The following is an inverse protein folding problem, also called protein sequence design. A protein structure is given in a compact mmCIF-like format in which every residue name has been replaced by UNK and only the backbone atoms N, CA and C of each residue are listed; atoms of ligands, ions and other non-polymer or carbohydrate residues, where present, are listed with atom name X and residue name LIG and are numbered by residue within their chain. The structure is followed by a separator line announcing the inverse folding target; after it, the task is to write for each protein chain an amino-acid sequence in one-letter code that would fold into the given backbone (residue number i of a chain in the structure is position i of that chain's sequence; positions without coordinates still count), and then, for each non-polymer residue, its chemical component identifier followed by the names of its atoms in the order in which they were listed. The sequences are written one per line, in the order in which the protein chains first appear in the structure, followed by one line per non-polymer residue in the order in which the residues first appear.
data_IF_231179819195
#
_entry.id   IF_231179819195
#
_cell.length_a   1.000
_cell.length_b   1.000
_cell.length_c   1.000
_cell.angle_alpha   90.00
_cell.angle_beta   90.00
_cell.angle_gamma   90.00
#
_symmetry.space_group_name_H-M   'P 1'
#
loop_
_entity.id
_entity.type
_entity.pdbx_description
1 polymer ?
#
# COMPACT_ATOMS: atom_id res chain seq x y z
N UNK A 1 42.46 -5.61 4.37
CA UNK A 1 41.35 -6.81 5.08
C UNK A 1 39.97 -6.83 4.07
N UNK A 2 39.80 -7.95 3.14
CA UNK A 2 38.67 -8.09 2.20
C UNK A 2 37.59 -8.92 3.40
N UNK A 3 36.68 -7.80 3.67
CA UNK A 3 35.73 -8.21 4.90
C UNK A 3 34.21 -8.93 4.33
N UNK A 4 34.44 -10.38 4.19
CA UNK A 4 33.59 -10.88 3.41
C UNK A 4 32.16 -10.86 3.95
N UNK A 5 31.57 -10.26 2.93
CA UNK A 5 29.97 -9.85 3.30
C UNK A 5 29.03 -11.46 3.35
N UNK A 6 28.63 -11.99 4.49
CA UNK A 6 28.06 -13.26 4.80
C UNK A 6 26.63 -12.74 4.37
N UNK A 7 26.75 -13.12 3.27
CA UNK A 7 25.03 -13.25 2.25
C UNK A 7 24.65 -15.69 2.67
N UNK A 8 23.29 -15.55 3.27
CA UNK A 8 23.09 -16.46 3.17
C UNK A 8 21.52 -16.65 2.34
N UNK A 9 21.83 -17.39 1.34
CA UNK A 9 20.72 -17.49 0.37
C UNK A 9 19.47 -18.94 1.29
N UNK A 10 18.86 -18.60 0.68
CA UNK A 10 17.56 -20.24 1.42
C UNK A 10 16.87 -20.38 -0.24
N UNK A 11 17.21 -21.27 -0.97
CA UNK A 11 16.74 -21.96 -1.65
C UNK A 11 15.54 -22.56 -1.88
N UNK A 12 14.67 -22.37 -0.76
CA UNK A 12 13.73 -23.09 -0.47
C UNK A 12 12.61 -21.93 -0.38
N UNK A 13 13.06 -21.09 -0.24
CA UNK A 13 11.70 -19.40 -0.21
C UNK A 13 11.47 -19.33 -1.37
N UNK A 14 10.40 -18.31 -1.21
CA UNK A 14 10.00 -17.93 -2.60
C UNK A 14 10.11 -16.74 -3.26
N UNK A 15 11.09 -16.03 -2.59
CA UNK A 15 11.65 -14.78 -2.85
C UNK A 15 12.81 -15.35 -3.74
N UNK A 16 13.31 -14.83 -4.68
CA UNK A 16 13.96 -15.20 -5.82
C UNK A 16 15.07 -15.08 -5.70
N UNK A 17 16.53 -16.06 -5.72
CA UNK A 17 17.78 -15.59 -5.52
C UNK A 17 18.99 -14.34 -5.49
N UNK A 18 18.24 -13.47 -6.72
CA UNK A 18 18.25 -12.49 -7.03
C UNK A 18 17.82 -11.33 -6.02
N UNK A 19 16.65 -11.28 -5.49
CA UNK A 19 15.85 -10.45 -4.65
C UNK A 19 17.00 -10.51 -3.02
N UNK A 20 16.94 -11.55 -2.85
CA UNK A 20 17.93 -11.69 -1.87
C UNK A 20 19.28 -11.21 -1.32
N UNK A 21 19.87 -11.51 -2.38
CA UNK A 21 20.90 -10.81 -2.74
C UNK A 21 21.26 -9.32 -2.64
N UNK A 22 19.63 -8.85 -3.10
CA UNK A 22 19.69 -7.07 -3.18
C UNK A 22 19.48 -6.87 -1.60
N UNK A 23 18.58 -7.84 -1.38
CA UNK A 23 18.33 -7.52 0.16
C UNK A 23 19.15 -8.08 1.18
N UNK A 24 20.10 -8.55 0.72
CA UNK A 24 21.06 -8.91 1.60
C UNK A 24 22.44 -7.48 1.82
N UNK A 25 22.60 -7.47 0.52
CA UNK A 25 23.66 -6.12 0.52
C UNK A 25 23.05 -4.75 1.11
N UNK A 26 21.88 -4.01 0.89
CA UNK A 26 21.14 -3.49 1.25
C UNK A 26 20.77 -3.17 3.64
N UNK A 27 21.05 -4.75 3.44
CA UNK A 27 20.65 -4.75 4.97
C UNK A 27 22.16 -4.39 5.49
N UNK A 28 23.21 -4.85 4.47
CA UNK A 28 24.70 -4.56 4.95
C UNK A 28 25.13 -3.31 5.10
N UNK A 29 24.76 -2.28 3.99
CA UNK A 29 24.90 -1.37 3.93
C UNK A 29 24.01 -0.16 5.34
N UNK A 30 23.07 -0.56 5.28
CA UNK A 30 22.14 0.01 6.28
C UNK A 30 22.96 -0.40 7.77
N UNK A 31 22.87 -1.91 8.00
CA UNK A 31 23.90 -1.87 9.55
C UNK A 31 25.21 -1.57 9.31
N UNK A 32 25.86 -0.99 8.58
CA UNK A 32 27.35 -0.53 8.67
C UNK A 32 28.11 -1.25 8.50
N UNK A 33 27.88 -2.33 7.90
CA UNK A 33 28.43 -3.50 7.70
C UNK A 33 29.85 -3.55 6.28
N UNK A 34 29.03 -2.49 5.55
CA UNK A 34 29.65 -2.10 4.40
C UNK A 34 29.64 -0.82 4.40
N UNK A 35 30.67 -0.02 4.23
CA UNK A 35 30.70 1.60 4.10
C UNK A 35 30.47 2.29 2.74
N UNK A 36 29.55 3.24 2.62
CA UNK A 36 30.52 4.34 1.12
C UNK A 36 31.41 4.27 0.95
N UNK A 37 31.72 3.85 -0.28
CA UNK A 37 33.17 3.77 -1.04
C UNK A 37 33.68 2.40 -0.48
N UNK A 38 33.20 1.64 -0.17
CA UNK A 38 33.89 0.50 -0.06
C UNK A 38 33.90 -0.93 -1.09
N UNK A 39 33.88 -1.74 -1.51
CA UNK A 39 34.43 -2.20 -3.02
C UNK A 39 33.42 -3.56 -2.44
N UNK A 40 32.83 -3.77 -3.29
CA UNK A 40 31.78 -5.22 -3.19
C UNK A 40 33.22 -6.50 -4.03
N UNK A 41 32.72 -7.42 -4.01
CA UNK A 41 33.06 -8.86 -4.21
C UNK A 41 32.57 -8.38 -6.15
N UNK A 42 33.49 -9.30 -7.35
CA UNK A 42 32.82 -8.97 -8.26
C UNK A 42 32.19 -9.71 -8.82
N UNK A 43 30.79 -9.82 -9.62
CA UNK A 43 30.39 -10.72 -9.90
C UNK A 43 30.61 -12.00 -10.29
N UNK A 44 32.21 -12.48 -10.78
CA UNK A 44 31.95 -14.11 -10.59
C UNK A 44 32.47 -14.45 -9.40
N UNK A 45 32.97 -13.45 -8.90
CA UNK A 45 33.91 -13.63 -7.16
C UNK A 45 32.12 -14.15 -6.37
N UNK A 46 31.43 -13.19 -6.24
CA UNK A 46 30.10 -13.35 -5.14
C UNK A 46 29.48 -14.48 -5.81
N UNK A 47 29.17 -14.79 -7.11
CA UNK A 47 28.86 -16.04 -7.85
C UNK A 47 28.97 -17.26 -7.36
N UNK A 48 30.58 -17.52 -7.41
CA UNK A 48 31.15 -18.37 -6.82
C UNK A 48 30.77 -19.20 -5.37
N UNK A 49 31.13 -17.71 -4.68
CA UNK A 49 30.89 -17.82 -3.35
C UNK A 49 29.47 -18.25 -2.82
N UNK A 50 28.36 -17.67 -3.54
CA UNK A 50 27.17 -18.01 -3.49
C UNK A 50 26.33 -19.60 -4.42
N UNK A 51 27.29 -19.65 -5.14
CA UNK A 51 26.96 -21.16 -5.46
C UNK A 51 25.74 -20.55 -6.27
N UNK A 52 25.61 -19.70 -6.88
CA UNK A 52 24.36 -19.24 -7.83
C UNK A 52 24.89 -18.48 -9.08
N UNK A 53 24.34 -18.86 -10.15
CA UNK A 53 24.44 -17.96 -11.65
C UNK A 53 25.49 -16.47 -11.81
N UNK A 54 26.37 -16.33 -12.77
CA UNK A 54 27.26 -15.14 -12.61
C UNK A 54 25.73 -14.12 -12.92
N UNK A 55 25.18 -14.01 -13.87
CA UNK A 55 23.82 -13.25 -14.19
C UNK A 55 23.06 -13.07 -12.94
N UNK A 56 22.53 -13.68 -12.17
CA UNK A 56 21.87 -13.92 -11.02
C UNK A 56 23.02 -12.26 -10.15
N UNK A 57 24.03 -12.81 -10.29
CA UNK A 57 24.55 -11.44 -9.46
C UNK A 57 24.51 -10.07 -10.02
N UNK A 58 24.53 -10.43 -11.44
CA UNK A 58 24.87 -9.11 -12.19
C UNK A 58 23.26 -8.57 -11.83
N UNK A 59 22.32 -9.14 -12.46
CA UNK A 59 20.93 -8.68 -12.45
C UNK A 59 20.73 -7.91 -10.55
N UNK A 60 20.96 -8.38 -9.68
CA UNK A 60 21.04 -8.03 -8.57
C UNK A 60 21.49 -6.28 -8.11
N UNK A 61 23.13 -6.62 -8.95
CA UNK A 61 23.50 -5.47 -8.63
C UNK A 61 23.41 -4.48 -9.10
N UNK A 62 23.10 -4.57 -10.67
CA UNK A 62 21.88 -3.72 -11.70
C UNK A 62 20.79 -3.06 -10.72
N UNK A 63 20.25 -3.53 -10.38
CA UNK A 63 18.92 -3.19 -9.23
C UNK A 63 19.30 -2.26 -8.03
N UNK A 64 20.86 -2.55 -7.69
CA UNK A 64 21.39 -1.95 -6.74
C UNK A 64 21.98 -0.59 -7.16
N UNK A 65 22.30 -0.52 -8.53
CA UNK A 65 22.99 0.31 -9.20
C UNK A 65 21.51 1.19 -10.00
N UNK A 66 20.81 0.98 -9.80
CA UNK A 66 19.55 1.72 -10.46
C UNK A 66 18.52 2.56 -9.04
N UNK A 67 18.71 1.73 -8.07
CA UNK A 67 18.36 2.17 -6.71
C UNK A 67 19.55 2.81 -6.03
N UNK A 68 20.65 3.38 -6.35
CA UNK A 68 21.70 4.06 -6.07
C UNK A 68 22.32 3.99 -4.67
N UNK A 69 22.14 2.61 -4.45
CA UNK A 69 22.93 1.84 -3.48
C UNK A 69 24.55 1.85 -4.15
N UNK A 70 24.53 1.66 -4.98
CA UNK A 70 26.02 0.60 -6.01
C UNK A 70 26.36 1.62 -7.31
N UNK A 71 27.64 2.34 -7.31
CA UNK A 71 27.85 2.95 -8.04
C UNK A 71 28.89 2.08 -9.17
N UNK A 72 29.07 2.12 -10.78
CA UNK A 72 30.10 0.61 -11.14
C UNK A 72 31.18 1.58 -11.00
N UNK A 73 32.10 1.00 -11.14
CA UNK A 73 33.87 1.09 -11.27
C UNK A 73 34.45 0.99 -12.36
N UNK A 74 34.80 1.60 -13.56
CA UNK A 74 35.74 1.31 -14.54
C UNK A 74 36.31 -0.08 -14.30
N UNK A 75 36.39 -1.02 -14.87
CA UNK A 75 37.14 -1.90 -14.70
C UNK A 75 37.82 -2.71 -13.53
N UNK A 76 36.72 -2.26 -12.29
CA UNK A 76 37.15 -3.22 -11.23
C UNK A 76 35.89 -3.09 -10.22
N UNK A 77 34.82 -3.40 -10.78
CA UNK A 77 33.46 -3.99 -10.02
C UNK A 77 32.55 -3.01 -9.29
N UNK A 78 31.92 -3.04 -8.69
CA UNK A 78 31.14 -2.41 -7.96
C UNK A 78 31.41 -1.78 -6.68
N UNK A 79 30.64 -0.21 -6.26
CA UNK A 79 31.40 0.09 -4.90
C UNK A 79 29.73 0.66 -4.31
N UNK A 80 29.93 0.54 -2.97
CA UNK A 80 28.92 0.96 -2.29
C UNK A 80 28.96 2.69 -2.75
N UNK A 81 27.68 3.34 -2.97
CA UNK A 81 27.78 4.50 -3.38
C UNK A 81 27.68 5.84 -2.05
N UNK A 82 28.13 6.79 -2.31
CA UNK A 82 28.84 7.95 -1.21
C UNK A 82 27.03 8.69 -1.24
N UNK A 83 26.38 8.43 -2.40
CA UNK A 83 24.93 9.45 -2.19
C UNK A 83 23.91 8.17 -2.46
N UNK A 84 24.41 6.76 -1.30
CA UNK A 84 22.99 5.74 -1.25
C UNK A 84 22.20 6.57 -0.05
N UNK A 85 21.26 6.36 0.30
CA UNK A 85 20.32 6.65 0.73
C UNK A 85 20.17 6.56 2.55
N UNK A 86 20.93 6.08 3.12
CA UNK A 86 21.36 5.92 4.31
C UNK A 86 22.88 6.48 4.47
N UNK A 87 23.29 7.48 3.42
CA UNK A 87 24.60 8.74 4.01
C UNK A 87 23.95 9.69 3.99
N UNK A 88 22.59 9.90 3.44
CA UNK A 88 22.09 11.35 4.04
C UNK A 88 21.64 11.22 5.25
N UNK A 89 21.11 9.81 5.48
CA UNK A 89 20.27 10.00 7.23
C UNK A 89 21.07 9.96 8.42
N UNK A 90 22.46 9.67 7.99
CA UNK A 90 23.30 9.40 8.73
C UNK A 90 24.37 10.38 9.23
N UNK A 91 24.39 11.49 8.49
CA UNK A 91 25.22 12.78 7.84
C UNK A 91 24.13 13.84 8.79
N UNK A 92 22.49 13.69 8.81
CA UNK A 92 21.98 14.65 9.76
C UNK A 92 21.57 13.91 10.82
N UNK A 93 21.80 13.01 11.48
CA UNK A 93 22.47 12.49 12.29
C UNK A 93 23.55 12.53 13.38
N UNK A 94 24.86 12.41 12.89
CA UNK A 94 25.86 12.82 13.24
C UNK A 94 26.23 14.19 12.73
N UNK A 95 25.58 15.22 12.28
CA UNK A 95 25.75 16.40 12.28
C UNK A 95 24.44 17.40 13.85
N UNK A 96 23.72 16.00 14.26
CA UNK A 96 23.07 16.55 15.09
C UNK A 96 23.34 16.10 16.36
N UNK A 97 24.25 15.02 16.44
CA UNK A 97 25.13 14.37 17.90
C UNK A 97 26.46 15.43 17.93
N UNK A 98 26.78 15.88 17.30
CA UNK A 98 27.94 16.61 17.07
C UNK A 98 27.64 18.08 17.70
N UNK A 99 26.40 18.48 17.11
CA UNK A 99 26.32 19.71 17.78
C UNK A 99 25.70 19.87 19.48
N UNK A 100 25.31 18.71 19.87
CA UNK A 100 24.80 18.58 21.34
C UNK A 100 23.48 18.79 21.08
N UNK A 101 22.84 18.49 20.30
CA UNK A 101 21.12 18.83 20.14
C UNK A 101 20.90 16.69 20.42
N UNK A 102 21.39 16.27 21.76
CA UNK A 102 20.62 15.35 22.39
C UNK A 102 19.20 16.13 22.76
N UNK A 103 18.45 16.75 22.34
CA UNK A 103 16.71 17.00 22.54
C UNK A 103 16.18 15.59 22.64
N UNK A 104 16.78 14.57 23.52
CA UNK A 104 15.67 13.57 23.98
C UNK A 104 13.92 14.49 24.25
N UNK A 105 13.76 15.01 22.74
CA UNK A 105 12.17 15.07 23.01
C UNK A 105 11.75 14.00 22.57
N UNK A 106 11.58 13.15 23.48
CA UNK A 106 10.36 12.13 22.83
C UNK A 106 9.41 12.92 23.22
N UNK A 107 8.82 13.13 21.89
CA UNK A 107 7.33 13.51 21.72
C UNK A 107 6.69 12.51 21.71
N UNK A 108 5.46 13.18 22.61
CA UNK A 108 4.52 12.39 23.09
C UNK A 108 3.05 12.27 22.40
N UNK A 109 3.14 11.46 21.22
CA UNK A 109 2.54 11.48 20.42
C UNK A 109 0.65 11.04 21.09
N UNK A 110 1.08 10.80 21.76
CA UNK A 110 -0.20 10.16 22.28
C UNK A 110 -0.96 11.67 22.73
N UNK A 111 -0.35 12.69 22.86
CA UNK A 111 -1.05 14.14 23.16
C UNK A 111 -1.01 15.18 22.42
N UNK A 112 -0.20 14.43 20.85
CA UNK A 112 -0.47 15.45 19.27
C UNK A 112 -1.72 14.97 19.19
N UNK A 113 -2.03 13.48 18.92
CA UNK A 113 -3.18 12.96 18.05
C UNK A 113 -3.90 13.33 18.82
N UNK A 114 -5.43 14.03 17.62
CA UNK A 114 -6.66 13.93 18.09
C UNK A 114 -7.15 12.75 18.07
N UNK A 115 -6.45 11.61 17.11
CA UNK A 115 -7.41 10.50 17.72
C UNK A 115 -5.94 9.25 17.55
N UNK A 116 -6.46 7.49 18.30
CA UNK A 116 -5.43 6.63 18.33
C UNK A 116 -6.25 5.85 17.13
N UNK A 117 -5.28 5.95 16.27
CA UNK A 117 -5.70 4.23 15.19
C UNK A 117 -5.28 2.75 15.83
N UNK A 118 -4.58 3.19 16.86
CA UNK A 118 -4.64 1.73 17.47
C UNK A 118 -6.17 0.71 18.02
N UNK A 119 -7.20 1.67 18.18
CA UNK A 119 -8.82 1.42 18.60
C UNK A 119 -9.43 1.11 17.62
N UNK A 120 -8.72 0.99 16.87
CA UNK A 120 -9.54 0.11 15.24
C UNK A 120 -9.50 -0.71 15.27
N UNK A 121 -10.99 -2.05 14.73
CA UNK A 121 -10.85 -3.10 14.61
C UNK A 121 -10.84 -3.45 13.45
N UNK A 122 -9.81 -3.11 12.30
CA UNK A 122 -9.56 -4.08 11.11
C UNK A 122 -9.60 -5.43 10.89
N UNK A 123 -10.90 -5.85 9.82
CA UNK A 123 -10.78 -7.52 9.74
C UNK A 123 -9.46 -7.42 9.70
N UNK A 124 -8.82 -8.47 9.97
CA UNK A 124 -7.69 -9.97 9.99
C UNK A 124 -8.11 -10.69 9.29
N UNK A 125 -7.54 -10.99 8.08
CA UNK A 125 -7.81 -12.08 7.33
C UNK A 125 -6.60 -13.21 7.78
N UNK A 126 -6.46 -14.51 7.84
CA UNK A 126 -5.44 -15.12 8.07
C UNK A 126 -4.92 -15.44 6.83
N UNK A 127 -3.32 -15.68 7.19
CA UNK A 127 -2.38 -15.72 5.71
C UNK A 127 -3.04 -16.75 5.19
N UNK A 128 -3.01 -18.04 5.63
CA UNK A 128 -3.21 -19.19 5.09
C UNK A 128 -5.26 -19.52 4.90
N UNK A 129 -5.82 -18.40 4.65
CA UNK A 129 -7.53 -18.28 4.34
C UNK A 129 -7.84 -19.51 3.17
N UNK A 130 -6.74 -19.68 2.54
CA UNK A 130 -7.13 -19.98 1.18
C UNK A 130 -7.01 -21.95 1.26
N UNK A 131 -6.60 -22.48 2.38
CA UNK A 131 -6.31 -23.49 2.66
C UNK A 131 -7.69 -24.29 3.59
N UNK A 132 -8.49 -23.15 4.28
CA UNK A 132 -9.84 -23.48 4.59
C UNK A 132 -11.05 -23.96 3.78
N UNK A 133 -11.55 -24.88 3.60
CA UNK A 133 -12.91 -25.51 3.06
C UNK A 133 -13.58 -24.80 3.04
N UNK A 134 -14.30 -23.46 3.22
CA UNK A 134 -15.23 -22.82 2.69
C UNK A 134 -14.70 -21.63 3.08
N UNK A 135 -13.94 -20.71 2.72
CA UNK A 135 -13.14 -19.23 3.16
C UNK A 135 -14.06 -18.03 2.34
N UNK A 136 -15.19 -17.77 3.85
CA UNK A 136 -15.81 -16.64 3.44
C UNK A 136 -15.27 -15.51 3.57
N UNK A 137 -13.82 -15.21 2.99
CA UNK A 137 -13.41 -13.87 2.88
C UNK A 137 -14.27 -13.21 1.64
N UNK A 138 -14.71 -11.49 1.73
CA UNK A 138 -14.95 -10.90 1.28
C UNK A 138 -13.75 -10.57 -0.18
N UNK A 139 -13.92 -10.06 -0.86
CA UNK A 139 -13.37 -8.90 -2.49
C UNK A 139 -12.47 -9.83 -2.63
N UNK A 140 -12.65 -11.30 -2.65
CA UNK A 140 -11.10 -12.32 -3.60
C UNK A 140 -11.90 -12.38 -4.69
N UNK A 141 -11.18 -12.23 -5.93
CA UNK A 141 -11.35 -12.80 -6.98
C UNK A 141 -11.05 -14.17 -7.18
N UNK A 142 -11.72 -15.46 -8.01
CA UNK A 142 -11.22 -16.61 -8.43
C UNK A 142 -10.30 -16.61 -9.66
N UNK A 143 -8.89 -17.12 -9.07
CA UNK A 143 -7.71 -17.17 -9.95
C UNK A 143 -8.38 -17.45 -11.11
N UNK A 144 -9.39 -18.81 -11.25
CA UNK A 144 -9.54 -20.08 -12.16
C UNK A 144 -10.40 -19.01 -13.45
N UNK A 145 -11.79 -18.22 -12.81
CA UNK A 145 -12.62 -17.47 -13.54
C UNK A 145 -12.13 -16.01 -13.76
N UNK A 146 -11.06 -15.62 -12.95
CA UNK A 146 -10.44 -14.36 -13.42
C UNK A 146 -10.00 -14.49 -15.07
N UNK A 147 -10.76 -13.34 -15.84
CA UNK A 147 -10.66 -13.34 -17.44
C UNK A 147 -8.63 -12.50 -17.53
N UNK A 148 -7.45 -13.29 -17.14
CA UNK A 148 -6.26 -12.34 -17.13
C UNK A 148 -6.03 -12.47 -18.01
N UNK A 149 -6.14 -12.84 -19.75
CA UNK A 149 -5.63 -12.67 -20.65
C UNK A 149 -6.12 -10.99 -21.24
N UNK A 150 -7.32 -10.87 -21.19
CA UNK A 150 -8.70 -9.71 -21.22
C UNK A 150 -7.70 -8.40 -20.22
N UNK A 151 -6.98 -8.59 -19.02
CA UNK A 151 -7.18 -7.67 -18.22
C UNK A 151 -5.41 -7.55 -18.52
N UNK A 152 -4.67 -8.60 -18.99
CA UNK A 152 -3.47 -7.97 -19.64
C UNK A 152 -3.11 -7.57 -20.69
N UNK A 153 -4.35 -7.52 -21.54
CA UNK A 153 -4.94 -6.67 -23.23
C UNK A 153 -5.34 -5.75 -22.67
N UNK A 154 -6.07 -5.12 -21.75
CA UNK A 154 -6.80 -3.75 -21.51
C UNK A 154 -5.25 -3.01 -20.74
N UNK A 155 -4.77 -3.50 -19.58
CA UNK A 155 -3.42 -3.51 -18.77
C UNK A 155 -2.61 -2.48 -20.08
N UNK A 156 -1.95 -3.20 -20.72
CA UNK A 156 -1.02 -3.29 -22.27
C UNK A 156 -1.74 -2.18 -23.07
N UNK A 157 -3.19 -1.87 -23.30
CA UNK A 157 -3.69 -0.93 -24.04
C UNK A 157 -3.56 0.23 -23.02
N UNK A 158 -3.44 0.67 -21.80
CA UNK A 158 -3.78 1.77 -20.92
C UNK A 158 -2.50 2.62 -20.80
N UNK A 159 -1.14 1.27 -20.55
CA UNK A 159 0.10 1.72 -20.51
C UNK A 159 1.05 2.20 -21.56
N UNK A 160 -0.36 2.27 -22.56
CA UNK A 160 0.76 2.12 -24.26
C UNK A 160 1.09 3.66 -24.57
N UNK A 161 2.17 3.46 -25.50
CA UNK A 161 2.60 5.21 -26.00
C UNK A 161 1.64 6.12 -25.89
N UNK A 162 0.14 5.52 -26.39
CA UNK A 162 -0.75 6.39 -27.48
C UNK A 162 -1.38 7.12 -25.66
N UNK A 163 -1.63 6.29 -24.98
CA UNK A 163 -2.28 6.88 -24.11
C UNK A 163 -1.28 7.04 -22.76
N UNK A 164 -0.27 7.60 -22.89
CA UNK A 164 0.76 7.73 -22.20
C UNK A 164 0.69 9.33 -21.75
N UNK A 165 0.36 10.19 -22.29
CA UNK A 165 -0.51 11.65 -22.18
C UNK A 165 -1.67 11.39 -21.04
N UNK A 166 -2.56 10.94 -20.93
CA UNK A 166 -3.66 10.86 -20.29
C UNK A 166 -2.94 10.30 -18.73
N UNK A 167 -2.39 9.02 -18.79
CA UNK A 167 -1.76 8.17 -17.70
C UNK A 167 -0.93 9.28 -16.83
N UNK A 168 -0.03 10.14 -17.38
CA UNK A 168 1.10 10.77 -16.91
C UNK A 168 -0.04 12.38 -16.71
N UNK A 169 -0.81 12.78 -17.04
CA UNK A 169 -1.54 14.09 -17.05
C UNK A 169 -2.06 14.42 -15.83
N UNK A 170 -2.30 15.22 -15.54
CA UNK A 170 -2.84 15.98 -13.73
C UNK A 170 -4.64 16.30 -14.67
N UNK A 171 -5.49 16.11 -14.72
CA UNK A 171 -6.87 16.66 -15.09
C UNK A 171 -7.36 17.68 -13.74
N UNK A 172 -6.77 17.76 -13.26
CA UNK A 172 -7.11 18.80 -12.08
C UNK A 172 -8.41 18.34 -11.01
N UNK A 173 -9.28 18.71 -10.90
CA UNK A 173 -10.10 18.42 -10.69
C UNK A 173 -11.65 17.17 -10.85
N UNK A 174 -11.43 16.46 -11.54
CA UNK A 174 -12.24 15.70 -13.25
C UNK A 174 -11.79 14.67 -12.85
N UNK A 175 -12.69 13.49 -12.45
CA UNK A 175 -12.59 12.00 -12.88
C UNK A 175 -12.20 12.01 -14.35
N UNK A 176 -11.46 10.53 -14.87
CA UNK A 176 -11.09 10.24 -16.05
C UNK A 176 -12.90 10.02 -16.70
N UNK A 177 -12.77 10.54 -17.77
CA UNK A 177 -13.87 11.08 -18.81
C UNK A 177 -14.77 9.78 -19.33
N UNK A 178 -13.71 8.91 -19.76
CA UNK A 178 -14.39 7.45 -20.21
C UNK A 178 -14.69 6.30 -19.59
N UNK A 179 -14.28 6.54 -18.25
CA UNK A 179 -14.56 5.81 -17.19
C UNK A 179 -16.19 6.37 -16.58
N UNK A 180 -16.53 7.52 -16.19
CA UNK A 180 -17.82 8.13 -16.15
C UNK A 180 -18.31 8.28 -17.16
N UNK A 181 -18.27 8.32 -18.54
CA UNK A 181 -19.14 8.08 -19.61
C UNK A 181 -19.44 6.32 -19.67
N UNK A 182 -18.94 5.45 -19.62
CA UNK A 182 -19.14 4.42 -19.12
C UNK A 182 -19.77 4.10 -18.16
N UNK A 183 -19.41 4.60 -16.75
CA UNK A 183 -20.45 4.46 -15.52
C UNK A 183 -22.15 4.99 -15.93
N UNK A 184 -22.30 6.09 -16.90
CA UNK A 184 -23.48 6.94 -17.19
C UNK A 184 -24.21 6.00 -18.15
N UNK A 185 -23.37 5.03 -19.04
CA UNK A 185 -23.95 4.85 -20.25
C UNK A 185 -24.16 3.66 -20.06
N UNK A 186 -23.41 2.85 -19.19
CA UNK A 186 -23.25 1.21 -18.92
C UNK A 186 -24.27 0.50 -17.77
N UNK A 187 -23.26 0.94 -16.87
CA UNK A 187 -23.15 0.81 -15.75
C UNK A 187 -24.34 1.07 -14.80
N UNK A 188 -24.64 2.33 -14.57
CA UNK A 188 -26.35 2.80 -13.77
C UNK A 188 -27.16 2.60 -14.54
N UNK A 189 -27.65 2.12 -16.03
CA UNK A 189 -28.67 2.18 -16.48
C UNK A 189 -29.14 0.76 -16.38
N UNK A 190 -28.10 -0.21 -16.14
CA UNK A 190 -28.32 -1.57 -15.70
C UNK A 190 -28.92 -2.14 -14.77
N UNK A 191 -28.75 -0.86 -13.53
CA UNK A 191 -29.48 -0.84 -12.14
C UNK A 191 -30.62 0.04 -12.19
N UNK A 192 -31.32 0.40 -12.96
CA UNK A 192 -32.37 1.12 -13.45
C UNK A 192 -31.51 3.05 -12.55
N UNK A 193 -30.78 3.22 -12.80
CA UNK A 193 -30.23 4.48 -12.32
C UNK A 193 -30.09 5.14 -13.42
N UNK A 194 -30.46 6.49 -13.06
CA UNK A 194 -29.79 7.24 -14.38
C UNK A 194 -28.70 8.63 -13.40
N UNK A 195 -27.66 8.65 -14.36
CA UNK A 195 -26.83 10.03 -13.44
C UNK A 195 -26.45 10.72 -14.82
N UNK A 196 -26.32 11.95 -14.60
CA UNK A 196 -25.26 12.86 -15.21
C UNK A 196 -23.80 12.54 -15.09
N UNK A 197 -22.71 12.97 -15.25
CA UNK A 197 -21.40 13.06 -15.21
C UNK A 197 -21.07 13.87 -14.03
N UNK A 198 -21.58 14.46 -13.80
CA UNK A 198 -21.28 15.58 -12.95
C UNK A 198 -22.18 14.97 -11.30
N UNK A 199 -22.71 14.28 -11.28
CA UNK A 199 -23.18 13.55 -9.94
C UNK A 199 -22.10 11.99 -9.61
N UNK A 200 -21.12 11.96 -10.22
CA UNK A 200 -20.15 11.08 -11.13
C UNK A 200 -19.06 11.06 -9.68
N UNK A 201 -18.68 10.33 -8.90
CA UNK A 201 -17.67 10.67 -8.49
C UNK A 201 -16.55 9.56 -8.68
N UNK A 202 -15.22 9.35 -8.44
CA UNK A 202 -14.50 8.41 -9.04
C UNK A 202 -13.86 8.04 -7.56
N UNK A 203 -13.81 6.70 -6.87
CA UNK A 203 -13.07 6.94 -5.04
C UNK A 203 -12.53 5.75 -5.47
N UNK A 204 -11.37 5.04 -4.24
CA UNK A 204 -10.29 4.48 -4.23
C UNK A 204 -10.82 3.13 -3.44
N UNK A 205 -12.26 2.98 -4.18
CA UNK A 205 -13.07 1.69 -3.79
C UNK A 205 -14.15 2.31 -2.55
N UNK A 206 -14.74 1.29 -2.15
CA UNK A 206 -15.91 1.63 -1.58
C UNK A 206 -15.82 2.08 0.02
N UNK A 207 -14.90 1.87 0.76
CA UNK A 207 -14.01 2.22 2.12
C UNK A 207 -14.24 3.66 1.78
N UNK A 208 -13.19 4.28 1.00
CA UNK A 208 -13.12 5.73 0.27
C UNK A 208 -14.10 6.46 0.08
N UNK A 209 -15.17 5.58 -0.82
CA UNK A 209 -16.29 6.30 -0.71
C UNK A 209 -17.09 6.57 0.76
N UNK A 210 -17.32 5.06 1.46
CA UNK A 210 -18.16 5.56 2.94
C UNK A 210 -17.29 6.62 3.83
N UNK A 211 -15.67 6.69 3.88
CA UNK A 211 -15.23 7.73 4.60
C UNK A 211 -15.66 9.04 3.86
N UNK A 212 -15.08 9.67 2.63
CA UNK A 212 -15.54 10.76 2.01
C UNK A 212 -17.37 10.70 2.36
N UNK A 213 -18.36 9.82 2.29
CA UNK A 213 -19.78 10.39 2.83
C UNK A 213 -19.54 10.81 4.08
N UNK A 214 -19.31 10.09 5.38
CA UNK A 214 -19.19 10.51 6.24
C UNK A 214 -18.43 11.79 6.82
N UNK A 215 -17.36 12.11 6.21
CA UNK A 215 -16.95 13.16 6.40
C UNK A 215 -17.88 14.84 5.92
N UNK A 216 -18.81 14.19 4.71
CA UNK A 216 -19.29 15.72 4.41
C UNK A 216 -20.69 15.56 5.17
N UNK A 217 -21.33 14.20 5.74
CA UNK A 217 -22.74 14.27 6.66
C UNK A 217 -22.38 14.22 8.14
N UNK A 218 -21.91 13.74 8.98
CA UNK A 218 -21.66 13.02 10.39
C UNK A 218 -20.36 14.24 10.58
N UNK A 219 -21.41 14.72 11.83
CA UNK A 219 -20.01 15.25 12.74
C UNK A 219 -20.10 14.93 14.35
N UNK A 220 -19.37 15.42 15.25
CA UNK A 220 -19.28 14.88 17.06
C UNK A 220 -21.20 14.81 17.16
N UNK A 221 -22.23 15.74 16.35
CA UNK A 221 -23.66 16.02 17.19
C UNK A 221 -24.37 15.27 16.74
N UNK A 222 -23.83 14.38 15.66
CA UNK A 222 -25.15 13.48 14.53
C UNK A 222 -25.41 12.08 15.40
N UNK A 223 -26.13 11.61 14.94
CA UNK A 223 -26.68 10.35 15.55
C UNK A 223 -27.02 9.70 14.25
N UNK A 224 -26.25 8.71 13.84
CA UNK A 224 -25.88 7.79 13.26
C UNK A 224 -26.61 6.14 13.74
N UNK A 225 -27.47 5.89 12.36
CA UNK A 225 -27.85 3.90 12.54
C UNK A 225 -26.92 3.41 11.58
N UNK A 226 -26.70 2.34 12.03
CA UNK A 226 -25.46 1.22 11.04
C UNK A 226 -26.66 -0.14 11.38
N UNK A 227 -26.52 -1.03 10.34
CA UNK A 227 -26.91 -2.11 10.02
C UNK A 227 -26.28 -2.89 10.98
N UNK A 228 -26.46 -4.12 11.73
CA UNK A 228 -25.97 -5.57 12.86
C UNK A 228 -26.32 -6.61 12.12
N UNK A 229 -25.84 -7.43 11.18
CA UNK A 229 -24.13 -7.09 11.40
C UNK A 229 -23.97 -5.85 10.04
N UNK A 230 -22.89 -5.46 10.28
CA UNK A 230 -22.48 -4.25 9.04
C UNK A 230 -20.81 -4.84 8.54
N UNK A 231 -20.92 -3.62 7.56
CA UNK A 231 -19.62 -3.75 7.41
C UNK A 231 -18.26 -3.26 7.97
N UNK A 232 -17.35 -3.65 8.56
CA UNK A 232 -16.72 -3.21 9.83
C UNK A 232 -16.13 -2.24 9.92
N UNK A 233 -15.26 -1.85 8.82
CA UNK A 233 -14.62 -0.82 8.88
C UNK A 233 -15.90 0.71 8.56
N UNK A 234 -16.97 0.69 8.37
CA UNK A 234 -18.21 1.95 8.20
C UNK A 234 -18.00 2.11 9.99
N UNK A 235 -18.24 1.17 10.44
CA UNK A 235 -18.11 1.50 12.00
C UNK A 235 -17.29 2.40 12.26
N UNK A 236 -15.76 1.65 11.79
CA UNK A 236 -14.59 2.44 12.65
C UNK A 236 -14.79 3.58 11.69
N UNK A 237 -14.80 4.11 10.29
CA UNK A 237 -15.25 5.21 10.01
C UNK A 237 -15.77 6.44 10.53
N UNK A 238 -17.08 5.90 10.93
CA UNK A 238 -18.21 6.84 11.51
C UNK A 238 -17.72 6.97 13.10
N UNK A 239 -17.18 5.94 13.79
CA UNK A 239 -16.66 6.07 15.39
C UNK A 239 -15.47 7.48 15.16
N UNK A 240 -14.95 7.71 14.23
CA UNK A 240 -13.77 9.13 13.96
C UNK A 240 -14.95 10.11 14.11
N UNK A 241 -16.01 10.23 13.31
CA UNK A 241 -16.54 11.36 13.42
C UNK A 241 -17.75 11.68 14.49
N UNK A 242 -18.34 10.85 15.18
CA UNK A 242 -19.18 10.72 16.37
C UNK A 242 -19.37 9.28 17.42
N UNK A 243 -19.79 9.46 18.44
CA UNK A 243 -19.77 8.77 19.59
C UNK A 243 -21.41 8.20 19.12
N UNK A 244 -22.59 9.09 18.64
CA UNK A 244 -23.45 8.34 18.44
C UNK A 244 -23.69 7.60 17.58
N UNK A 245 -24.06 6.35 17.84
CA UNK A 245 -23.88 5.08 17.09
C UNK A 245 -24.81 4.08 17.24
N UNK A 246 -26.03 3.72 16.58
CA UNK A 246 -27.07 2.89 17.03
C UNK A 246 -27.31 1.94 16.00
N UNK A 247 -26.64 0.47 16.23
CA UNK A 247 -26.92 -0.49 15.63
C UNK A 247 -28.48 -1.09 15.83
N UNK A 248 -28.76 -1.21 14.14
CA UNK A 248 -30.43 -1.96 13.89
C UNK A 248 -29.88 -3.34 13.34
N UNK A 249 -31.13 -4.28 14.06
CA UNK A 249 -30.58 -5.95 13.57
C UNK A 249 -31.06 -6.03 12.19
N UNK A 250 -30.66 -6.76 11.27
CA UNK A 250 -30.90 -7.30 10.11
C UNK A 250 -31.86 -8.85 9.84
N UNK A 251 -32.66 -8.70 9.46
CA UNK A 251 -33.34 -9.91 9.02
C UNK A 251 -33.70 -10.13 7.64
N UNK A 252 -34.47 -10.76 6.93
CA UNK A 252 -34.72 -11.39 5.43
C UNK A 252 -34.93 -10.02 4.89
N UNK A 253 -35.60 -8.92 5.25
CA UNK A 253 -36.71 -7.69 4.52
C UNK A 253 -34.85 -7.02 4.15
N UNK A 254 -34.15 -6.82 4.99
CA UNK A 254 -33.24 -5.81 5.50
C UNK A 254 -33.04 -5.34 6.80
N UNK A 255 -33.01 -4.12 7.18
CA UNK A 255 -32.91 -3.31 8.52
C UNK A 255 -34.00 -3.23 9.06
N UNK A 256 -34.33 -4.10 10.16
CA UNK A 256 -34.96 -4.23 11.10
C UNK A 256 -35.61 -2.53 11.24
N UNK A 257 -36.24 -1.78 11.27
CA UNK A 257 -36.85 -0.50 11.55
C UNK A 257 -37.53 -0.39 13.09
N UNK A 258 -37.25 0.39 13.63
CA UNK A 258 -37.36 1.30 14.72
C UNK A 258 -37.48 2.45 14.83
N UNK A 259 -38.79 3.02 15.05
CA UNK A 259 -39.91 3.93 14.57
C UNK A 259 -39.52 5.25 15.66
N UNK A 260 -38.58 4.49 16.69
CA UNK A 260 -38.46 6.08 17.76
C UNK A 260 -36.70 6.31 17.94
N UNK A 261 -36.00 5.20 17.31
CA UNK A 261 -34.84 5.41 17.06
C UNK A 261 -34.56 6.05 15.55
N UNK A 262 -35.43 5.44 14.54
CA UNK A 262 -34.96 6.15 13.17
C UNK A 262 -35.38 7.91 13.16
N UNK A 263 -36.63 8.21 14.17
CA UNK A 263 -36.96 9.49 14.55
C UNK A 263 -36.07 10.42 15.34
N UNK A 264 -34.64 9.45 15.99
CA UNK A 264 -33.65 10.91 16.27
C UNK A 264 -32.18 10.44 15.16
N UNK A 265 -32.72 9.61 14.44
CA UNK A 265 -31.38 9.52 13.60
C UNK A 265 -31.05 10.74 12.41
N UNK A 266 -30.25 11.16 12.29
CA UNK A 266 -29.65 12.52 10.60
C UNK A 266 -29.21 11.87 10.09
N UNK A 267 -29.05 9.79 9.92
CA UNK A 267 -28.63 9.47 8.78
C UNK A 267 -28.86 8.02 9.09
N UNK A 268 -28.55 7.35 8.23
CA UNK A 268 -28.82 5.98 8.36
C UNK A 268 -27.64 5.32 7.24
N UNK A 269 -27.01 4.36 7.80
CA UNK A 269 -25.93 3.65 6.94
C UNK A 269 -25.85 2.28 6.54
#
# INVERSE_FOLDING_TARGET
MQDHIIITLDHASDISLQAQIRESVVEAILARAILPGDKLPSSRSLAKQLKVSRNTVILAYQALVDTEYLKPRERSGYMVSEDAPVAQLTQLASDRLERGDAVDSVIDWGSKLVQSCSDLHPVQKPLNWREYPYPFIYGQVDNELFPMSEWRDCARQALGMRNFGTMVGDFGMNDDPMLVNYICSRSLPRRGIKARPEQILVTLGAQNALYLVAQLIVDAQKHVVIENPAYPDLRDILSQRTSHITELQVDEGGLVLDEDVLKQADSVF
#
